data_IF_960583663733
#
_entry.id   IF_960583663733
#
_cell.length_a   1.000
_cell.length_b   1.000
_cell.length_c   1.000
_cell.angle_alpha   90.00
_cell.angle_beta   90.00
_cell.angle_gamma   90.00
#
_symmetry.space_group_name_H-M   'P 1'
#
loop_
_entity.id
_entity.type
_entity.pdbx_description
1 polymer ?
#
# COMPACT_ATOMS: atom_id res chain seq x y z
N UNK A 1 -15.41 -14.21 -12.91
CA UNK A 1 -14.34 -13.93 -14.03
C UNK A 1 -12.93 -14.92 -13.17
N UNK A 2 -12.87 -16.07 -13.88
CA UNK A 2 -11.71 -17.05 -13.01
C UNK A 2 -10.48 -16.94 -14.90
N UNK A 3 -9.57 -15.86 -14.35
CA UNK A 3 -8.26 -15.34 -14.68
C UNK A 3 -7.55 -16.04 -13.52
N UNK A 4 -6.22 -16.38 -14.03
CA UNK A 4 -4.99 -17.10 -13.58
C UNK A 4 -5.39 -16.28 -12.15
N UNK A 5 -5.00 -14.96 -12.17
CA UNK A 5 -4.82 -14.19 -10.89
C UNK A 5 -5.83 -14.31 -10.00
N UNK A 6 -6.66 -14.83 -10.51
CA UNK A 6 -8.06 -14.91 -8.79
C UNK A 6 -7.98 -16.45 -8.80
N UNK A 7 -6.97 -17.13 -8.79
CA UNK A 7 -6.54 -18.55 -8.25
C UNK A 7 -5.69 -18.19 -7.21
N UNK A 8 -4.47 -17.23 -7.41
CA UNK A 8 -3.83 -16.46 -6.17
C UNK A 8 -4.41 -15.45 -5.14
N UNK A 9 -5.48 -15.10 -5.59
CA UNK A 9 -5.88 -14.24 -4.78
C UNK A 9 -6.52 -15.30 -3.84
N UNK A 10 -7.99 -16.01 -4.74
CA UNK A 10 -8.82 -17.46 -3.56
C UNK A 10 -7.16 -18.02 -2.56
N UNK A 11 -6.42 -18.42 -3.11
CA UNK A 11 -5.21 -18.90 -2.24
C UNK A 11 -4.17 -18.27 -1.25
N UNK A 12 -4.52 -16.77 -1.26
CA UNK A 12 -3.99 -15.63 -0.44
C UNK A 12 -2.64 -15.50 -0.93
N UNK A 13 -1.74 -16.02 -2.01
CA UNK A 13 -0.93 -15.26 -2.56
C UNK A 13 -0.64 -14.15 -3.28
N UNK A 14 -1.61 -13.71 -4.01
CA UNK A 14 -2.11 -12.06 -4.30
C UNK A 14 -3.07 -11.28 -3.29
N UNK A 15 -2.85 -10.29 -2.93
CA UNK A 15 -3.99 -9.42 -2.67
C UNK A 15 -4.28 -8.31 -3.82
N UNK A 16 -5.42 -7.76 -3.79
CA UNK A 16 -6.21 -6.96 -4.31
C UNK A 16 -6.34 -5.43 -3.29
N UNK A 17 -5.48 -4.43 -3.66
CA UNK A 17 -5.74 -3.22 -2.86
C UNK A 17 -6.43 -1.90 -3.87
N UNK A 18 -8.18 -1.92 -3.16
CA UNK A 18 -8.97 -0.99 -3.83
C UNK A 18 -8.53 0.59 -3.64
N UNK A 19 -9.05 1.24 -4.56
CA UNK A 19 -8.80 3.08 -4.12
C UNK A 19 -10.43 3.27 -2.53
N UNK A 20 -9.41 4.06 -2.23
CA UNK A 20 -10.76 4.51 -0.85
C UNK A 20 -11.60 5.54 -1.79
N UNK A 21 -12.65 5.35 -2.14
CA UNK A 21 -13.79 6.18 -2.54
C UNK A 21 -15.04 5.49 -2.26
N UNK A 22 -16.22 5.57 -3.18
CA UNK A 22 -17.50 5.12 -3.37
C UNK A 22 -17.41 3.85 -4.50
N UNK A 23 -18.56 2.82 -4.15
CA UNK A 23 -18.07 1.65 -4.62
C UNK A 23 -18.27 1.84 -6.31
N UNK A 24 -19.05 2.82 -6.89
CA UNK A 24 -18.54 3.16 -8.39
C UNK A 24 -16.92 3.77 -8.48
N UNK A 25 -16.78 4.62 -8.05
CA UNK A 25 -15.57 5.16 -8.63
C UNK A 25 -14.35 4.10 -8.01
N UNK A 26 -14.28 3.05 -6.81
CA UNK A 26 -14.24 1.95 -6.97
C UNK A 26 -13.66 1.05 -7.72
N UNK A 27 -14.97 0.75 -8.53
CA UNK A 27 -14.77 -0.30 -10.03
C UNK A 27 -14.01 0.50 -10.66
N UNK A 28 -13.71 1.16 -11.02
CA UNK A 28 -13.46 2.33 -12.43
C UNK A 28 -11.39 2.71 -11.74
N UNK A 29 -11.45 2.74 -10.66
CA UNK A 29 -10.12 2.69 -10.12
C UNK A 29 -9.38 2.02 -10.41
N UNK A 30 -8.12 1.71 -10.89
CA UNK A 30 -7.07 1.06 -11.05
C UNK A 30 -6.74 -0.01 -9.69
N UNK A 31 -6.61 -1.35 -9.76
CA UNK A 31 -6.01 -2.05 -8.18
C UNK A 31 -4.57 -2.09 -7.85
N UNK A 32 -4.61 -1.89 -6.79
CA UNK A 32 -2.91 -2.23 -6.82
C UNK A 32 -2.57 -3.85 -6.31
N UNK A 33 -2.11 -4.48 -6.97
CA UNK A 33 -1.57 -5.58 -6.23
C UNK A 33 -0.39 -6.10 -5.02
N UNK A 34 -0.32 -6.90 -4.11
CA UNK A 34 0.30 -7.43 -3.42
C UNK A 34 1.02 -8.81 -3.00
N UNK A 35 1.91 -9.25 -2.85
CA UNK A 35 2.28 -10.50 -2.52
C UNK A 35 2.92 -10.88 -1.69
N UNK A 36 1.78 -12.18 -1.18
CA UNK A 36 2.17 -12.84 0.15
C UNK A 36 3.73 -13.28 0.34
N UNK A 37 4.21 -13.79 -1.28
CA UNK A 37 5.75 -14.45 -1.12
C UNK A 37 6.43 -13.24 -1.91
N UNK A 38 7.25 -12.60 -1.15
CA UNK A 38 8.15 -11.83 -2.02
C UNK A 38 9.68 -12.07 -2.50
N UNK A 39 9.91 -13.42 -2.33
CA UNK A 39 10.76 -14.05 -2.92
C UNK A 39 10.00 -14.41 -4.50
N UNK A 40 8.85 -14.75 -4.33
CA UNK A 40 8.15 -14.39 -5.72
C UNK A 40 8.27 -13.41 -6.92
N UNK A 41 8.37 -11.86 -6.01
CA UNK A 41 8.22 -10.77 -6.09
C UNK A 41 9.29 -10.31 -6.86
N UNK A 42 10.35 -10.35 -6.29
CA UNK A 42 12.29 -10.15 -6.67
C UNK A 42 12.39 -10.99 -7.28
N UNK A 43 11.95 -12.37 -7.74
CA UNK A 43 12.38 -12.95 -8.72
C UNK A 43 11.84 -12.53 -9.83
N UNK A 44 10.40 -12.19 -10.06
CA UNK A 44 9.64 -11.79 -11.29
C UNK A 44 10.32 -10.24 -11.94
N UNK A 45 10.33 -9.01 -10.59
CA UNK A 45 10.61 -7.97 -11.15
C UNK A 45 12.34 -7.59 -11.06
N UNK A 46 13.16 -8.36 -9.76
CA UNK A 46 14.94 -8.47 -9.78
C UNK A 46 14.69 -7.15 -8.19
N UNK A 47 16.18 -7.36 -8.47
CA UNK A 47 16.45 -6.44 -7.31
C UNK A 47 16.31 -4.40 -7.34
N UNK A 48 15.59 -4.42 -8.37
CA UNK A 48 15.78 -3.07 -8.79
C UNK A 48 14.52 -1.87 -8.13
N UNK A 49 13.27 -2.69 -7.56
CA UNK A 49 12.84 -1.71 -6.87
C UNK A 49 12.43 -2.06 -5.44
N UNK A 50 13.74 -1.48 -4.34
CA UNK A 50 13.41 -1.50 -3.39
C UNK A 50 12.44 -1.06 -2.58
N UNK A 51 11.77 -0.10 -3.27
CA UNK A 51 10.44 0.81 -2.85
C UNK A 51 9.26 0.23 -2.79
N UNK A 52 9.20 -0.83 -3.80
CA UNK A 52 7.77 -1.52 -3.86
C UNK A 52 8.02 -2.79 -3.30
N UNK A 53 9.65 -3.23 -2.96
CA UNK A 53 9.22 -4.19 -1.96
C UNK A 53 9.03 -3.58 -0.62
N UNK A 54 9.41 -2.74 -0.18
CA UNK A 54 8.59 -2.17 0.70
C UNK A 54 8.08 -1.92 1.27
N UNK A 55 7.01 -1.46 -0.27
CA UNK A 55 5.73 -1.10 0.42
C UNK A 55 4.97 -2.58 0.33
N UNK A 56 5.23 -3.65 0.12
CA UNK A 56 4.66 -4.66 -0.37
C UNK A 56 4.95 -5.21 1.07
N UNK A 57 5.91 -5.45 1.69
CA UNK A 57 5.90 -5.41 3.35
C UNK A 57 5.15 -5.15 4.49
N UNK A 58 5.24 -3.03 3.59
CA UNK A 58 4.20 -2.39 4.79
C UNK A 58 2.85 -3.01 4.96
N UNK A 59 2.02 -3.39 3.66
CA UNK A 59 1.03 -3.95 3.48
C UNK A 59 1.29 -5.17 3.62
N UNK A 60 1.59 -6.03 3.85
CA UNK A 60 1.84 -7.33 4.43
C UNK A 60 1.42 -7.25 6.10
N UNK A 61 2.55 -5.84 6.75
CA UNK A 61 2.10 -6.24 8.39
C UNK A 61 0.26 -5.64 8.53
N UNK A 62 0.20 -4.56 7.52
CA UNK A 62 -0.96 -3.68 7.67
C UNK A 62 -2.58 -4.61 7.17
N UNK A 63 -2.04 -5.90 6.78
CA UNK A 63 -3.22 -6.20 5.57
C UNK A 63 -4.73 -6.60 6.23
N UNK A 64 -4.33 -6.96 7.86
CA UNK A 64 -5.64 -7.53 8.23
C UNK A 64 -6.47 -6.44 8.91
N UNK A 65 -6.07 -5.22 8.62
CA UNK A 65 -7.11 -4.03 8.85
C UNK A 65 -7.53 -3.70 7.33
N UNK A 66 -8.06 -4.27 6.13
CA UNK A 66 -8.45 -4.28 5.02
C UNK A 66 -8.07 -2.61 4.19
N UNK A 67 -6.18 -1.99 3.97
CA UNK A 67 -6.63 -1.15 3.86
C UNK A 67 -6.71 -0.73 2.30
N UNK A 68 -6.70 0.46 2.20
CA UNK A 68 -7.26 1.12 0.54
C UNK A 68 -5.63 1.69 0.09
N UNK A 69 -5.91 2.55 -0.88
CA UNK A 69 -5.21 3.62 -0.94
C UNK A 69 -5.82 4.94 -1.38
N UNK A 70 -5.25 5.92 -0.95
CA UNK A 70 -5.87 7.53 -1.48
C UNK A 70 -5.25 7.66 -1.97
N UNK A 71 -5.82 8.70 -3.51
CA UNK A 71 -6.04 9.22 -5.02
C UNK A 71 -6.29 10.16 -4.75
N UNK A 72 -5.58 11.35 -4.80
CA UNK A 72 -5.89 12.78 -5.26
C UNK A 72 -5.48 13.89 -6.22
N UNK A 73 -6.03 13.72 -7.39
CA UNK A 73 -5.46 14.16 -8.73
C UNK A 73 -4.82 13.04 -9.25
N UNK A 74 -3.31 13.27 -9.57
CA UNK A 74 -2.37 12.36 -9.94
C UNK A 74 -1.46 11.77 -8.68
N UNK A 75 -1.64 12.37 -7.62
CA UNK A 75 -0.65 11.87 -6.60
C UNK A 75 -1.62 10.48 -5.52
N UNK A 76 -1.15 9.81 -5.33
CA UNK A 76 -1.76 8.67 -4.76
C UNK A 76 -0.31 8.71 -3.38
N UNK A 77 -1.52 8.31 -2.13
CA UNK A 77 -1.23 7.69 -1.23
C UNK A 77 -1.45 6.44 -0.67
N UNK A 78 -0.26 5.64 -0.09
CA UNK A 78 -0.16 3.76 -0.24
C UNK A 78 -1.49 3.38 0.40
N UNK A 79 -1.43 3.73 1.44
CA UNK A 79 -2.80 3.06 2.33
C UNK A 79 -3.22 3.89 3.16
N UNK A 80 -4.46 3.92 3.50
CA UNK A 80 -5.78 4.11 4.54
C UNK A 80 -6.53 3.03 4.52
N UNK A 81 -6.82 3.62 6.22
CA UNK A 81 -7.96 2.58 6.79
C UNK A 81 -8.31 3.27 8.43
N UNK A 82 -9.79 3.21 8.44
CA UNK A 82 -9.97 3.90 9.31
C UNK A 82 -9.42 5.15 9.79
N UNK A 83 -9.08 5.47 10.83
CA UNK A 83 -8.45 7.49 11.07
C UNK A 83 -6.65 7.27 10.25
N UNK A 84 -6.09 6.14 9.82
CA UNK A 84 -5.07 5.75 9.51
C UNK A 84 -4.86 6.01 7.97
N UNK A 85 -4.08 7.10 7.53
CA UNK A 85 -2.88 7.31 6.62
C UNK A 85 -1.59 6.86 6.70
N UNK A 86 -0.85 5.88 5.76
CA UNK A 86 0.25 5.74 5.72
C UNK A 86 1.15 5.34 4.04
N UNK A 87 1.98 6.38 4.64
CA UNK A 87 2.93 6.39 3.07
C UNK A 87 4.21 5.58 3.55
N UNK A 88 4.56 4.63 2.13
CA UNK A 88 5.74 3.68 2.53
C UNK A 88 6.67 4.22 2.19
N UNK A 89 7.86 4.76 2.32
CA UNK A 89 9.42 5.43 1.87
C UNK A 89 10.66 4.45 2.50
N UNK A 90 11.15 4.22 1.49
CA UNK A 90 12.76 2.95 1.66
C UNK A 90 13.49 4.07 1.57
N UNK A 91 14.74 4.53 1.98
CA UNK A 91 15.52 5.18 2.11
C UNK A 91 15.19 7.08 1.27
N UNK A 92 13.90 7.30 1.27
CA UNK A 92 13.85 8.50 0.82
C UNK A 92 12.49 9.56 2.06
N UNK A 93 12.69 10.57 1.68
CA UNK A 93 11.57 11.25 2.77
C UNK A 93 10.58 11.59 1.54
N UNK A 94 9.44 11.81 2.11
CA UNK A 94 7.87 12.74 1.89
C UNK A 94 8.02 14.50 1.05
N UNK A 95 8.25 14.13 0.03
CA UNK A 95 8.80 15.02 -0.92
C UNK A 95 7.75 16.22 -2.13
N UNK A 96 8.01 17.42 -2.13
CA UNK A 96 7.18 17.97 -3.37
C UNK A 96 5.37 17.87 -3.29
N UNK A 97 4.35 17.56 -4.12
CA UNK A 97 2.81 17.30 -4.16
C UNK A 97 2.72 16.50 -3.71
N UNK A 98 3.26 15.33 -3.26
CA UNK A 98 2.99 14.03 -2.33
C UNK A 98 2.54 14.33 -0.67
N UNK A 99 3.97 15.24 -0.07
CA UNK A 99 4.02 15.64 1.19
C UNK A 99 2.44 16.65 1.50
N UNK A 100 2.73 17.45 0.59
CA UNK A 100 1.45 18.41 0.50
C UNK A 100 0.09 17.29 0.42
N UNK A 101 -0.71 16.82 -0.32
CA UNK A 101 -1.37 16.12 -0.24
C UNK A 101 -1.54 15.06 1.00
N UNK A 102 -0.64 14.33 1.17
CA UNK A 102 -0.28 13.56 2.09
C UNK A 102 -0.82 14.76 3.82
N UNK A 103 -0.13 15.50 4.06
CA UNK A 103 -0.60 16.54 5.03
C UNK A 103 -1.72 17.52 5.03
N UNK A 104 -2.72 17.56 3.66
CA UNK A 104 -4.03 17.89 3.34
C UNK A 104 -5.30 17.08 4.16
N UNK A 105 -4.74 15.88 3.75
CA UNK A 105 -5.89 14.89 4.06
C UNK A 105 -6.40 14.78 5.68
N UNK A 106 -8.17 15.17 5.52
CA UNK A 106 -8.08 15.06 7.00
C UNK A 106 -8.01 13.50 7.64
N UNK A 107 -6.79 12.88 8.51
CA UNK A 107 -6.64 12.09 8.91
C UNK A 107 -6.37 12.04 9.99
N UNK A 108 -6.69 11.55 11.33
CA UNK A 108 -6.22 11.64 12.51
C UNK A 108 -4.82 11.45 12.50
N UNK A 109 -4.49 10.06 11.87
CA UNK A 109 -3.56 9.14 12.41
C UNK A 109 -2.55 9.35 10.85
N UNK A 110 -1.19 9.94 11.12
CA UNK A 110 -0.43 9.90 9.49
C UNK A 110 1.21 9.13 10.43
N UNK A 111 1.17 8.49 9.02
CA UNK A 111 2.68 7.94 9.30
C UNK A 111 3.20 7.61 8.30
N UNK A 112 4.64 8.45 7.82
CA UNK A 112 5.54 7.89 6.64
C UNK A 112 6.36 6.93 7.45
N UNK A 113 5.64 5.38 6.93
CA UNK A 113 6.35 3.84 7.32
C UNK A 113 8.09 3.98 6.91
N UNK A 114 9.04 4.51 7.63
CA UNK A 114 10.97 4.23 6.71
C UNK A 114 11.11 3.01 7.54
N UNK A 115 11.97 2.15 6.60
CA UNK A 115 12.74 1.31 7.13
C UNK A 115 12.70 0.78 7.98
N UNK A 116 13.43 -0.40 8.89
CA UNK A 116 12.98 -1.97 9.49
C UNK A 116 12.86 -1.05 10.74
N UNK A 117 12.76 0.57 11.10
CA UNK A 117 12.18 0.59 12.61
C UNK A 117 10.36 0.37 12.56
N UNK A 118 9.53 0.42 11.67
CA UNK A 118 8.46 0.50 10.86
C UNK A 118 8.03 -0.98 11.41
N UNK A 119 8.48 -2.07 11.41
CA UNK A 119 8.67 -2.97 11.31
C UNK A 119 8.61 -3.86 13.25
N UNK A 120 9.63 -3.32 14.12
CA UNK A 120 10.09 -3.40 15.01
C UNK A 120 9.15 -2.72 16.66
N UNK A 121 9.15 -1.64 15.97
CA UNK A 121 8.23 -0.66 16.82
C UNK A 121 6.52 -1.51 16.90
N UNK A 122 6.58 -1.64 18.30
CA UNK A 122 5.37 -2.27 19.04
C UNK A 122 4.08 -1.23 18.92
N UNK A 123 4.08 0.00 18.34
CA UNK A 123 2.81 0.84 18.66
C UNK A 123 1.58 0.51 17.52
N UNK A 124 0.43 -0.08 17.97
CA UNK A 124 -0.44 -0.71 17.38
C UNK A 124 -1.15 0.16 15.97
N UNK A 125 -0.76 -0.64 15.09
CA UNK A 125 -1.04 0.14 13.52
C UNK A 125 -1.94 -1.47 13.11
#
# INVERSE_FOLDING_TARGET
>A
MQTYIGYFVETYLFFIVEQEGKLNERIKANKKFYCADVGVKNVLHGYKDLGSVYENLVFLKIKHKKPRYYKKGDVEIDFTFDDWLIEAKFGQELEGKQKTVFESVKKKKKLVAQGVSFFTNRKEI
#
